data_IF_645356675335
#
_entry.id   IF_645356675335
#
_cell.length_a   1.000
_cell.length_b   1.000
_cell.length_c   1.000
_cell.angle_alpha   90.00
_cell.angle_beta   90.00
_cell.angle_gamma   90.00
#
_symmetry.space_group_name_H-M   'P 1'
#
loop_
_entity.id
_entity.type
_entity.pdbx_description
1 polymer ?
#
# COMPACT_ATOMS: atom_id res chain seq x y z
N UNK A 1 3.54 -8.30 13.35
CA UNK A 1 3.20 -8.88 12.67
C UNK A 1 3.10 -7.76 11.36
N UNK A 2 3.20 -8.98 9.87
CA UNK A 2 3.12 -8.44 8.78
C UNK A 2 2.51 -8.22 7.76
N UNK A 3 1.23 -7.75 7.05
CA UNK A 3 0.26 -7.93 6.65
C UNK A 3 0.35 -8.00 5.27
N UNK A 4 0.02 -9.06 4.64
CA UNK A 4 0.55 -9.26 2.81
C UNK A 4 -0.56 -7.93 2.27
N UNK A 5 -0.55 -7.25 1.46
CA UNK A 5 -1.11 -6.33 0.23
C UNK A 5 -1.53 -7.99 -0.69
N UNK A 6 -1.24 -8.66 -0.96
CA UNK A 6 -1.58 -9.50 -2.22
C UNK A 6 -3.31 -9.61 -2.52
N UNK A 7 -3.66 -9.48 -3.02
CA UNK A 7 -5.22 -9.82 -2.50
C UNK A 7 -5.82 -11.30 -3.03
N UNK A 8 -4.82 -11.96 -3.75
CA UNK A 8 -5.10 -13.52 -3.50
C UNK A 8 -4.26 -14.42 -2.12
N UNK A 9 -4.18 -13.34 -1.17
CA UNK A 9 -3.73 -13.89 -0.29
C UNK A 9 -4.82 -14.52 0.85
N UNK A 10 -5.04 -16.07 1.38
CA UNK A 10 -6.03 -16.51 2.05
C UNK A 10 -5.91 -16.21 3.37
N UNK A 11 -4.70 -16.11 3.83
CA UNK A 11 -4.05 -15.45 5.25
C UNK A 11 -3.01 -14.30 5.04
N UNK A 12 -3.69 -13.12 5.00
CA UNK A 12 -3.07 -11.71 4.61
C UNK A 12 -2.32 -11.26 6.19
N UNK A 13 -2.71 -11.99 7.24
CA UNK A 13 -2.46 -11.10 8.55
C UNK A 13 -1.98 -12.27 9.48
N UNK A 14 -1.10 -13.40 8.90
CA UNK A 14 -0.64 -14.32 9.74
C UNK A 14 0.83 -13.96 10.35
N UNK A 15 0.64 -14.50 11.81
CA UNK A 15 1.63 -13.78 12.61
C UNK A 15 3.15 -13.85 12.01
N UNK A 16 3.09 -15.63 11.24
CA UNK A 16 4.40 -15.81 11.43
C UNK A 16 4.90 -15.15 10.18
N UNK A 17 4.51 -14.32 9.07
CA UNK A 17 4.94 -13.32 8.65
C UNK A 17 6.00 -12.27 9.10
N UNK A 18 5.88 -11.76 10.11
CA UNK A 18 6.57 -10.90 11.25
C UNK A 18 7.82 -10.57 10.95
N UNK A 19 8.68 -11.66 11.04
CA UNK A 19 10.37 -11.97 10.56
C UNK A 19 10.56 -12.32 9.03
N UNK A 20 9.68 -12.63 8.27
CA UNK A 20 9.36 -13.11 6.41
C UNK A 20 9.86 -11.88 5.88
N UNK A 21 10.65 -12.15 4.38
CA UNK A 21 10.74 -11.00 3.90
C UNK A 21 9.57 -11.14 2.81
N UNK A 22 9.12 -12.62 2.53
CA UNK A 22 7.97 -12.92 1.37
C UNK A 22 6.91 -13.89 2.51
N UNK A 23 5.51 -13.55 2.06
CA UNK A 23 4.89 -14.25 2.34
C UNK A 23 4.64 -15.37 2.44
N UNK A 24 4.87 -16.53 3.57
CA UNK A 24 4.43 -17.73 4.09
C UNK A 24 3.37 -18.68 3.30
N UNK A 25 2.42 -17.77 2.66
CA UNK A 25 0.96 -18.36 1.45
C UNK A 25 1.11 -17.98 0.33
N UNK A 26 1.65 -16.85 -0.10
CA UNK A 26 1.22 -16.79 -1.46
C UNK A 26 2.41 -16.10 -2.57
N UNK A 27 3.51 -16.36 -1.58
CA UNK A 27 5.04 -15.83 -2.04
C UNK A 27 5.13 -14.27 -2.11
N UNK A 28 4.35 -13.33 -2.14
CA UNK A 28 4.77 -12.41 -2.37
C UNK A 28 5.61 -11.39 -1.33
N UNK A 29 6.05 -10.36 -1.83
CA UNK A 29 7.28 -9.67 -1.14
C UNK A 29 6.38 -9.09 0.10
N UNK A 30 6.40 -9.25 1.35
CA UNK A 30 6.13 -8.10 2.55
C UNK A 30 6.91 -6.73 2.59
N UNK A 31 7.78 -6.99 2.19
CA UNK A 31 8.46 -5.07 1.91
C UNK A 31 8.15 -4.53 1.02
N UNK A 32 7.62 -3.79 1.26
CA UNK A 32 7.35 -3.10 -0.07
C UNK A 32 8.32 -1.75 -0.96
N UNK A 33 8.69 -1.75 -1.86
CA UNK A 33 9.84 -0.43 -2.48
C UNK A 33 11.49 -1.12 -1.49
N UNK A 34 11.30 -2.44 -0.72
CA UNK A 34 12.17 -2.80 0.05
C UNK A 34 12.60 -1.91 1.14
N UNK A 35 11.50 -1.29 1.40
CA UNK A 35 11.46 -0.11 2.88
C UNK A 35 10.38 -0.41 3.57
N UNK A 36 8.95 -0.76 3.09
CA UNK A 36 7.71 -0.12 3.61
C UNK A 36 7.17 -1.92 4.43
N UNK A 37 7.23 -1.90 5.68
CA UNK A 37 6.19 -3.15 6.19
C UNK A 37 4.91 -2.66 6.35
N UNK A 38 4.32 -3.27 5.94
CA UNK A 38 2.86 -3.48 6.50
C UNK A 38 2.06 -4.14 7.60
N UNK A 39 1.47 -3.45 8.26
CA UNK A 39 1.41 -4.09 9.66
C UNK A 39 -0.17 -4.42 9.76
N UNK A 40 -1.42 -3.98 9.75
CA UNK A 40 -2.33 -4.14 9.07
C UNK A 40 -3.22 -3.06 8.84
N UNK A 41 -4.46 -3.61 8.24
CA UNK A 41 -5.57 -3.00 8.05
C UNK A 41 -6.08 -2.19 9.21
N UNK A 42 -6.36 -0.53 8.43
CA UNK A 42 -7.23 0.77 8.97
C UNK A 42 -8.85 0.74 8.75
N UNK A 43 -8.43 0.65 7.18
CA UNK A 43 -9.70 0.57 6.54
C UNK A 43 -10.11 0.50 5.23
N UNK A 44 -11.34 -0.29 4.89
CA UNK A 44 -11.33 -0.50 3.85
C UNK A 44 -12.56 -0.35 2.92
N UNK A 45 -12.92 1.04 4.02
CA UNK A 45 -14.53 1.72 3.34
C UNK A 45 -14.20 2.93 2.81
N UNK A 46 -12.64 3.57 2.78
CA UNK A 46 -12.06 4.67 2.16
C UNK A 46 -12.07 4.97 0.67
N UNK A 47 -13.33 5.20 -0.22
CA UNK A 47 -13.42 5.64 -1.13
C UNK A 47 -12.65 4.32 -2.32
N UNK A 48 -12.23 4.53 -3.08
CA UNK A 48 -11.05 3.77 -4.21
C UNK A 48 -10.03 2.90 -3.67
N UNK A 49 -9.70 3.11 -2.43
CA UNK A 49 -8.78 2.64 -1.64
C UNK A 49 -9.30 1.68 -0.50
N UNK A 50 -8.27 0.72 0.23
CA UNK A 50 -7.47 0.29 1.44
C UNK A 50 -6.80 1.69 1.79
N UNK A 51 -6.92 1.33 3.29
CA UNK A 51 -5.53 2.42 4.28
C UNK A 51 -5.21 1.11 5.46
N UNK A 52 -3.64 1.05 4.86
CA UNK A 52 -3.47 0.19 5.84
C UNK A 52 -2.19 1.37 7.10
N UNK A 53 -1.83 0.78 8.02
CA UNK A 53 -1.20 0.97 8.78
C UNK A 53 0.35 0.36 8.30
N UNK A 54 1.70 1.36 8.05
CA UNK A 54 2.94 0.86 7.81
C UNK A 54 4.06 1.40 8.68
N UNK A 55 5.40 0.83 8.41
CA UNK A 55 6.09 1.22 8.47
C UNK A 55 7.63 1.23 7.72
N UNK A 56 8.34 2.74 8.16
CA UNK A 56 9.92 2.06 7.25
C UNK A 56 10.69 2.67 8.28
N UNK A 57 10.77 1.33 8.46
CA UNK A 57 12.03 1.05 9.75
C UNK A 57 11.18 1.47 10.91
N UNK A 58 11.05 2.45 12.01
CA UNK A 58 10.68 2.74 13.21
C UNK A 58 9.80 4.00 13.02
N UNK A 59 9.93 3.95 11.83
CA UNK A 59 8.67 5.73 11.54
C UNK A 59 7.59 4.73 11.14
N UNK A 60 6.05 5.69 11.66
CA UNK A 60 4.96 5.28 11.22
C UNK A 60 4.56 5.94 10.18
N UNK A 61 3.51 5.28 8.98
CA UNK A 61 3.28 5.89 7.68
C UNK A 61 1.89 5.24 7.60
N UNK A 62 1.08 6.16 6.96
CA UNK A 62 -0.01 5.47 6.24
C UNK A 62 -0.06 4.76 4.59
N UNK A 63 0.04 4.10 4.31
CA UNK A 63 -0.15 3.17 3.09
C UNK A 63 -1.92 3.24 2.72
N UNK A 64 -2.09 3.75 1.41
CA UNK A 64 -3.29 3.91 0.81
C UNK A 64 -3.13 2.90 -0.70
N UNK A 65 -3.74 1.71 -0.62
CA UNK A 65 -3.75 0.95 -1.75
C UNK A 65 -4.83 1.33 -2.87
N UNK A 66 -5.23 1.68 -3.83
CA UNK A 66 -6.14 1.33 -5.12
C UNK A 66 -6.40 -0.40 -4.73
N UNK A 67 -8.08 -0.25 -4.70
CA UNK A 67 -8.85 -1.50 -4.78
C UNK A 67 -8.30 -2.40 -6.08
N UNK A 68 -8.40 -3.65 -5.76
CA UNK A 68 -8.10 -4.36 -7.57
C UNK A 68 -9.25 -4.06 -8.63
N UNK A 69 -10.65 -3.95 -8.14
CA UNK A 69 -11.84 -3.53 -8.88
C UNK A 69 -11.29 -2.45 -9.51
N UNK A 70 -10.79 -1.48 -9.48
CA UNK A 70 -10.79 -0.38 -10.01
C UNK A 70 -9.21 -0.07 -10.64
N UNK A 71 -8.56 -1.00 -10.44
CA UNK A 71 -6.59 -0.98 -11.31
C UNK A 71 -6.57 -1.28 -13.16
N UNK A 72 -8.06 -1.35 -13.35
CA UNK A 72 -8.64 -1.55 -14.88
C UNK A 72 -9.27 -0.13 -15.28
N UNK A 73 -9.50 0.35 -14.31
CA UNK A 73 -10.02 1.85 -15.13
C UNK A 73 -8.99 3.14 -15.04
N UNK A 74 -8.92 3.14 -16.19
CA UNK A 74 -8.04 4.62 -15.83
C UNK A 74 -8.03 5.71 -15.35
N UNK A 75 -9.79 6.48 -15.76
CA UNK A 75 -10.00 7.56 -14.67
C UNK A 75 -9.76 7.38 -12.86
N UNK A 76 -9.66 6.31 -12.55
CA UNK A 76 -9.81 6.14 -11.44
C UNK A 76 -8.46 6.33 -11.06
N UNK A 77 -7.78 6.13 -11.80
CA UNK A 77 -6.06 5.18 -12.15
C UNK A 77 -5.61 6.85 -11.94
N UNK A 78 -5.98 7.55 -12.49
CA UNK A 78 -5.36 9.11 -12.92
C UNK A 78 -6.00 9.85 -11.39
N UNK A 79 -7.40 10.06 -10.94
CA UNK A 79 -7.54 10.75 -9.72
C UNK A 79 -7.02 10.05 -8.96
N UNK A 80 -6.36 8.80 -8.64
CA UNK A 80 -5.88 8.13 -7.31
C UNK A 80 -4.10 8.80 -7.37
N UNK A 81 -3.60 9.04 -8.65
CA UNK A 81 -2.53 9.84 -9.08
C UNK A 81 -2.10 11.31 -8.76
N UNK A 82 -3.15 11.59 -9.03
CA UNK A 82 -3.70 12.80 -9.06
C UNK A 82 -4.11 13.69 -7.11
N UNK A 83 -4.28 12.74 -6.61
CA UNK A 83 -4.09 12.87 -5.03
C UNK A 83 -2.61 12.59 -4.45
N UNK A 84 -1.92 11.67 -4.75
CA UNK A 84 -0.35 12.12 -4.36
C UNK A 84 0.51 13.19 -5.14
N UNK A 85 -0.25 13.72 -6.01
CA UNK A 85 0.36 14.90 -6.96
C UNK A 85 -0.28 16.15 -6.64
N UNK A 86 -1.25 16.27 -5.67
CA UNK A 86 -1.78 17.35 -5.11
C UNK A 86 -1.16 17.45 -3.55
N UNK A 87 -1.09 16.69 -3.02
CA UNK A 87 -0.33 16.07 -1.64
C UNK A 87 0.79 16.55 -1.43
N UNK A 88 1.72 16.15 -2.44
CA UNK A 88 3.12 16.45 -2.70
C UNK A 88 3.50 17.97 -2.50
N UNK A 89 2.46 18.62 -3.25
CA UNK A 89 2.60 20.06 -3.33
C UNK A 89 2.35 21.25 -1.64
N UNK A 90 1.52 20.38 -1.10
CA UNK A 90 1.06 20.96 0.25
C UNK A 90 2.11 20.56 1.37
N UNK A 91 2.13 22.08 2.04
CA UNK A 91 3.03 21.72 3.55
C UNK A 91 2.23 22.65 4.25
N UNK A 92 1.63 21.51 5.58
CA UNK A 92 1.12 22.22 6.33
C UNK A 92 1.35 21.21 7.48
N UNK A 93 0.67 21.47 8.48
CA UNK A 93 0.80 20.97 9.86
C UNK A 93 -0.26 20.05 9.89
N UNK A 94 -1.71 20.53 9.29
CA UNK A 94 -2.91 20.00 9.24
C UNK A 94 -3.15 18.88 7.81
N UNK A 95 -2.22 18.51 7.25
CA UNK A 95 -2.20 18.04 6.16
C UNK A 95 -0.68 17.11 6.08
N UNK A 96 -1.41 15.54 6.10
CA UNK A 96 -0.23 14.49 5.65
C UNK A 96 0.57 14.86 5.01
N UNK A 97 1.63 14.65 4.79
CA UNK A 97 2.95 15.11 3.92
C UNK A 97 3.65 13.55 3.13
N UNK A 98 3.27 13.78 1.72
CA UNK A 98 3.80 12.50 1.23
C UNK A 98 5.39 12.54 0.78
N UNK A 99 6.21 11.43 1.06
CA UNK A 99 7.77 11.44 0.58
C UNK A 99 7.52 11.81 -0.87
N UNK A 100 8.71 12.21 -1.59
CA UNK A 100 8.92 12.42 -3.00
C UNK A 100 8.48 11.18 -4.04
N UNK A 101 8.83 10.19 -3.36
CA UNK A 101 8.39 8.81 -4.55
C UNK A 101 7.46 8.19 -3.76
N UNK A 102 6.12 8.83 -2.69
CA UNK A 102 5.43 8.29 -2.38
C UNK A 102 4.06 7.84 -3.35
N UNK A 103 4.13 7.90 -4.19
CA UNK A 103 3.36 7.33 -5.20
C UNK A 103 4.09 6.09 -5.96
N UNK A 104 3.60 4.68 -5.97
CA UNK A 104 4.67 3.57 -6.84
C UNK A 104 3.76 2.48 -6.96
N UNK A 105 3.93 1.39 -7.82
CA UNK A 105 3.35 0.49 -8.11
C UNK A 105 3.66 -1.00 -7.86
N UNK A 106 2.89 -1.80 -6.85
CA UNK A 106 3.36 -2.87 -6.29
C UNK A 106 3.18 -4.58 -7.05
N UNK A 107 4.18 -4.80 -7.41
CA UNK A 107 3.29 -6.45 -8.05
C UNK A 107 3.36 -7.29 -7.41
N UNK A 108 2.05 -7.92 -6.80
CA UNK A 108 1.74 -8.97 -6.05
C UNK A 108 2.51 -10.31 -6.95
N UNK A 109 2.73 -11.61 -5.86
CA UNK A 109 2.84 -12.17 -6.54
C UNK A 109 1.79 -12.96 -6.98
N UNK A 110 1.60 -13.64 -8.42
CA UNK A 110 0.67 -14.33 -9.28
C UNK A 110 -0.45 -12.97 -9.94
N UNK A 111 0.02 -11.95 -9.45
CA UNK A 111 -0.93 -11.03 -9.88
C UNK A 111 -0.42 -10.33 -11.30
N UNK A 112 -1.36 -10.33 -12.29
CA UNK A 112 -1.03 -9.41 -13.38
C UNK A 112 -1.15 -8.06 -13.69
N UNK A 113 -2.01 -7.43 -12.57
CA UNK A 113 -1.99 -6.03 -12.59
C UNK A 113 -1.35 -5.57 -11.14
N UNK A 114 -0.70 -4.04 -11.64
CA UNK A 114 -0.15 -4.11 -10.19
C UNK A 114 -1.22 -3.31 -9.48
N UNK A 115 -0.52 -3.14 -7.98
CA UNK A 115 -1.48 -2.55 -7.31
C UNK A 115 -0.69 -1.17 -6.71
N UNK A 116 -1.95 -0.18 -6.94
CA UNK A 116 -1.32 1.51 -7.19
C UNK A 116 -1.23 1.73 -5.81
N UNK A 117 -0.04 2.45 -4.89
CA UNK A 117 -0.04 2.90 -3.63
C UNK A 117 0.62 4.25 -3.37
N UNK A 118 0.28 4.49 -2.51
CA UNK A 118 0.26 6.29 -2.12
C UNK A 118 0.92 6.19 -0.38
N UNK A 119 2.03 6.54 -0.06
CA UNK A 119 2.54 5.65 1.21
C UNK A 119 3.30 7.91 1.99
N UNK A 120 2.33 8.12 2.68
CA UNK A 120 2.20 9.03 3.63
C UNK A 120 2.83 8.83 5.01
#
# INVERSE_FOLDING_TARGET
MSYCINPLCLQPDDPGNMTNLVCRHCGSDLLLQGRYRVMRLLSDQSGFGKVYEAYNGAVPKILKVLKPEHNSKSRIIELFRQEAAVLSKLTHPGIPQIDPEGYFQFFARHSKEPLHCIII
#
